data_IF_587492830836
#
_entry.id   IF_587492830836
#
_cell.length_a   1.000
_cell.length_b   1.000
_cell.length_c   1.000
_cell.angle_alpha   90.00
_cell.angle_beta   90.00
_cell.angle_gamma   90.00
#
_symmetry.space_group_name_H-M   'P 1'
#
loop_
_entity.id
_entity.type
_entity.pdbx_description
1 polymer ?
#
# COMPACT_ATOMS: atom_id res chain seq x y z
N UNK A 1 -5.47 -20.68 -9.75
CA UNK A 1 -6.21 -19.39 -10.39
C UNK A 1 -6.33 -18.93 -9.10
N UNK A 2 -7.26 -19.52 -8.00
CA UNK A 2 -7.63 -19.26 -6.74
C UNK A 2 -6.95 -19.03 -5.76
N UNK A 3 -5.73 -19.98 -5.59
CA UNK A 3 -4.24 -19.81 -4.39
C UNK A 3 -3.89 -18.37 -4.89
N UNK A 4 -3.59 -18.11 -6.21
CA UNK A 4 -3.37 -16.72 -6.62
C UNK A 4 -3.94 -15.68 -5.82
N UNK A 5 -5.19 -15.95 -5.53
CA UNK A 5 -6.26 -14.87 -5.31
C UNK A 5 -6.24 -14.55 -3.65
N UNK A 6 -5.97 -16.00 -3.49
CA UNK A 6 -6.09 -15.98 -2.02
C UNK A 6 -4.74 -15.45 -1.20
N UNK A 7 -3.60 -16.02 -1.87
CA UNK A 7 -2.33 -15.09 -1.84
C UNK A 7 -2.28 -13.55 -2.19
N UNK A 8 -2.96 -13.17 -2.95
CA UNK A 8 -2.69 -11.50 -2.98
C UNK A 8 -3.87 -11.24 -2.11
N UNK A 9 -4.95 -11.25 -1.47
CA UNK A 9 -5.71 -11.54 -0.67
C UNK A 9 -5.19 -10.58 0.80
N UNK A 10 -4.78 -12.49 1.17
CA UNK A 10 -3.53 -12.31 2.40
C UNK A 10 -2.62 -10.95 2.34
N UNK A 11 -1.58 -11.07 1.74
CA UNK A 11 -0.89 -9.80 1.18
C UNK A 11 -1.88 -8.36 1.46
N UNK A 12 -2.88 -7.95 0.14
CA UNK A 12 -3.81 -6.54 0.88
C UNK A 12 -4.11 -7.08 2.43
N UNK A 13 -4.45 -7.81 3.03
CA UNK A 13 -4.93 -7.42 4.41
C UNK A 13 -4.04 -7.21 4.89
N UNK A 14 -2.43 -7.87 4.97
CA UNK A 14 -1.34 -7.77 6.29
C UNK A 14 -0.86 -6.07 5.85
N UNK A 15 -0.85 -5.57 4.64
CA UNK A 15 -0.61 -4.07 4.39
C UNK A 15 -2.04 -3.99 5.27
N UNK A 16 -2.81 -3.71 4.87
CA UNK A 16 -4.23 -2.61 5.35
C UNK A 16 -4.15 -3.15 7.05
N UNK A 17 -3.37 -4.39 7.86
CA UNK A 17 -3.11 -4.53 9.35
C UNK A 17 -1.53 -3.29 9.66
N UNK A 18 -0.37 -3.51 8.74
CA UNK A 18 0.26 -2.77 8.83
C UNK A 18 -0.32 -0.55 9.06
N UNK A 19 -1.46 -0.99 8.21
CA UNK A 19 -1.57 0.58 8.66
C UNK A 19 -2.21 0.81 9.45
N UNK A 20 -3.28 -0.12 10.01
CA UNK A 20 -3.88 0.07 11.10
C UNK A 20 -3.47 -0.07 12.55
N UNK A 21 -2.28 -0.95 12.56
CA UNK A 21 -0.99 -0.49 13.61
C UNK A 21 -0.40 0.84 14.07
N UNK A 22 -0.72 1.73 12.79
CA UNK A 22 0.44 2.99 12.66
C UNK A 22 -0.98 4.02 13.08
N UNK A 23 -2.36 3.96 12.92
CA UNK A 23 -3.44 4.57 13.20
C UNK A 23 -3.98 4.51 14.57
N UNK A 24 -3.91 3.27 15.20
CA UNK A 24 -4.78 2.40 16.28
C UNK A 24 -4.10 2.40 17.06
N UNK A 25 -3.63 2.28 18.85
CA UNK A 25 -3.05 1.49 19.37
C UNK A 25 -3.45 0.15 19.18
N UNK A 26 -2.15 -0.30 19.60
CA UNK A 26 -1.97 -2.03 19.21
C UNK A 26 -2.99 -3.23 20.01
N UNK A 27 -4.09 -2.82 20.64
CA UNK A 27 -5.22 -3.24 20.86
C UNK A 27 -6.72 -3.45 20.47
N UNK A 28 -6.42 -3.07 18.99
CA UNK A 28 -7.61 -3.03 18.28
C UNK A 28 -7.82 -4.35 17.35
N UNK A 29 -8.96 -5.48 16.95
CA UNK A 29 -8.77 -6.37 16.38
C UNK A 29 -9.64 -5.88 14.93
N UNK A 30 -9.53 -5.08 14.03
CA UNK A 30 -10.16 -4.26 13.11
C UNK A 30 -10.57 -5.46 11.61
N UNK A 31 -11.69 -5.48 11.67
CA UNK A 31 -12.31 -6.58 10.38
C UNK A 31 -12.81 -5.92 9.88
N UNK A 32 -12.85 -6.83 8.09
CA UNK A 32 -13.38 -6.75 6.82
C UNK A 32 -14.60 -6.12 7.46
N UNK A 33 -15.29 -5.05 6.83
CA UNK A 33 -16.50 -4.68 7.01
C UNK A 33 -17.32 -4.95 5.68
N UNK A 34 -16.76 -4.57 4.60
CA UNK A 34 -17.53 -4.67 3.01
C UNK A 34 -15.98 -4.59 2.12
N UNK A 35 -16.49 -5.20 1.16
CA UNK A 35 -15.51 -5.24 0.20
C UNK A 35 -16.14 -4.81 -1.20
N UNK A 36 -15.15 -3.89 -2.41
CA UNK A 36 -15.98 -3.79 -3.26
C UNK A 36 -15.15 -3.47 -4.38
N UNK A 37 -15.08 -4.55 -5.52
CA UNK A 37 -14.56 -4.78 -6.65
C UNK A 37 -14.78 -3.28 -7.61
N UNK A 38 -13.60 -2.61 -7.95
CA UNK A 38 -13.28 -1.43 -8.77
C UNK A 38 -12.60 -1.89 -9.92
N UNK A 39 -12.93 -2.86 -11.00
CA UNK A 39 -11.76 -2.93 -12.18
C UNK A 39 -12.34 -2.00 -12.99
N UNK A 40 -11.02 -1.53 -13.61
CA UNK A 40 -10.71 -0.83 -14.99
C UNK A 40 -10.79 1.09 -14.14
N UNK A 41 -11.33 1.49 -12.98
CA UNK A 41 -11.23 2.11 -12.12
C UNK A 41 -9.67 2.72 -11.80
N UNK A 42 -9.40 4.01 -12.57
CA UNK A 42 -7.74 4.66 -11.80
C UNK A 42 -8.27 5.13 -10.41
N UNK A 43 -7.52 4.90 -9.52
CA UNK A 43 -7.33 5.17 -8.50
C UNK A 43 -6.69 6.99 -8.71
N UNK A 44 -6.85 8.49 -8.13
CA UNK A 44 -6.32 9.27 -7.80
C UNK A 44 -4.98 9.33 -8.27
N UNK A 45 -3.86 8.68 -7.28
CA UNK A 45 -2.90 8.30 -7.13
C UNK A 45 -2.38 7.47 -8.82
N UNK A 46 -3.16 6.54 -9.09
CA UNK A 46 -2.63 6.20 -9.97
C UNK A 46 -2.86 7.00 -11.34
N UNK A 47 -3.80 7.94 -11.62
CA UNK A 47 -3.87 8.86 -12.35
C UNK A 47 -2.51 9.96 -12.21
N UNK A 48 -2.12 10.43 -10.92
CA UNK A 48 -0.91 11.46 -11.02
C UNK A 48 -0.29 10.41 -11.59
N UNK A 49 0.41 9.39 -11.14
CA UNK A 49 1.39 8.70 -11.31
C UNK A 49 1.66 8.21 -13.07
N UNK A 50 1.00 8.22 -13.37
CA UNK A 50 0.39 7.44 -15.05
C UNK A 50 1.08 9.03 -15.84
N UNK A 51 0.53 10.32 -15.39
CA UNK A 51 0.74 11.57 -15.73
C UNK A 51 2.02 12.06 -15.77
N UNK A 52 2.59 11.41 -14.65
CA UNK A 52 4.07 11.81 -13.90
C UNK A 52 4.82 10.85 -15.01
N UNK A 53 4.36 9.76 -15.34
CA UNK A 53 5.30 8.69 -16.21
C UNK A 53 5.28 9.05 -17.76
N UNK A 54 4.13 9.44 -17.81
CA UNK A 54 4.30 10.04 -19.10
C UNK A 54 5.05 11.28 -19.37
N UNK A 55 5.05 12.31 -17.98
CA UNK A 55 6.07 13.47 -18.55
C UNK A 55 7.77 13.23 -18.12
N UNK A 56 7.65 12.09 -17.66
CA UNK A 56 8.93 11.48 -17.24
C UNK A 56 8.99 9.54 -17.24
N UNK A 57 8.96 9.20 -18.14
CA UNK A 57 9.20 7.92 -18.58
C UNK A 57 10.47 7.18 -17.83
N UNK A 58 11.72 7.41 -17.78
CA UNK A 58 12.60 7.09 -17.16
C UNK A 58 12.77 6.77 -15.27
N UNK A 59 11.85 7.65 -15.02
CA UNK A 59 11.55 7.82 -13.64
C UNK A 59 10.26 7.24 -13.16
N UNK A 60 9.27 7.22 -13.68
CA UNK A 60 8.32 6.80 -13.05
C UNK A 60 7.90 5.49 -14.23
N UNK A 61 6.88 4.79 -13.55
CA UNK A 61 5.84 3.99 -13.72
C UNK A 61 4.67 4.07 -14.72
N UNK A 62 4.75 3.37 -16.14
CA UNK A 62 3.82 3.52 -17.11
C UNK A 62 2.56 2.45 -17.23
N UNK A 63 2.58 1.70 -16.43
CA UNK A 63 1.57 0.74 -16.54
C UNK A 63 0.66 1.10 -15.17
N UNK A 64 -0.25 1.27 -15.65
CA UNK A 64 -1.91 1.28 -14.79
C UNK A 64 -2.16 -0.27 -14.31
N UNK A 65 -2.79 0.10 -13.18
CA UNK A 65 -3.26 -0.93 -12.14
C UNK A 65 -4.02 -2.20 -12.70
N UNK A 66 -3.64 -3.21 -12.90
CA UNK A 66 -4.43 -4.09 -13.45
C UNK A 66 -5.93 -4.04 -13.11
N UNK A 67 -6.36 -4.27 -11.48
CA UNK A 67 -7.04 -4.19 -10.58
C UNK A 67 -7.17 -3.58 -9.14
N UNK A 68 -8.46 -2.86 -8.85
CA UNK A 68 -8.48 -2.16 -8.11
C UNK A 68 -9.44 -2.37 -6.90
N UNK A 69 -9.27 -2.42 -5.85
CA UNK A 69 -10.05 -2.66 -4.67
C UNK A 69 -10.40 -1.73 -3.35
N UNK A 70 -11.65 -1.54 -3.07
CA UNK A 70 -12.21 -0.56 -2.42
C UNK A 70 -12.29 -1.34 -0.74
N UNK A 71 -11.58 -1.71 0.18
CA UNK A 71 -11.66 -2.81 1.25
C UNK A 71 -12.18 -1.28 1.86
N UNK A 72 -13.85 -1.72 2.51
CA UNK A 72 -14.17 -0.42 4.17
C UNK A 72 -13.65 -2.08 5.84
N UNK A 73 -12.85 -1.33 6.45
CA UNK A 73 -12.43 -1.88 7.52
C UNK A 73 -13.09 -1.13 9.02
N UNK A 74 -13.52 -1.84 10.10
CA UNK A 74 -14.45 -1.49 10.96
C UNK A 74 -13.60 -1.93 12.01
N UNK A 75 -13.35 -0.30 12.78
CA UNK A 75 -12.24 -0.51 14.01
C UNK A 75 -13.33 -0.59 15.41
N UNK A 76 -13.61 -1.68 16.18
CA UNK A 76 -14.47 -2.15 16.79
C UNK A 76 -14.26 -1.17 17.76
N UNK A 77 -13.59 -0.87 18.42
CA UNK A 77 -13.48 0.12 19.75
C UNK A 77 -14.46 1.17 19.38
N UNK A 78 -14.01 2.27 18.12
CA UNK A 78 -14.20 3.36 17.85
C UNK A 78 -15.74 3.09 17.34
N UNK A 79 -16.28 2.16 16.80
CA UNK A 79 -17.59 1.92 15.64
C UNK A 79 -16.82 2.46 14.26
N UNK A 80 -15.81 3.01 14.08
CA UNK A 80 -15.41 3.58 12.82
C UNK A 80 -15.13 2.89 11.49
N UNK A 81 -15.46 3.51 10.60
CA UNK A 81 -15.13 2.56 9.36
C UNK A 81 -14.29 3.40 8.55
N UNK A 82 -13.01 2.77 7.72
CA UNK A 82 -11.95 3.60 7.33
C UNK A 82 -11.64 2.72 5.98
N UNK A 83 -12.13 3.81 4.69
CA UNK A 83 -11.84 2.98 3.40
C UNK A 83 -10.54 2.79 3.39
N UNK A 84 -9.83 1.60 3.01
CA UNK A 84 -8.52 1.82 2.35
C UNK A 84 -9.09 1.35 0.67
N UNK A 85 -7.87 1.87 -0.31
CA UNK A 85 -7.47 1.56 -1.64
C UNK A 85 -6.64 0.94 -1.65
N UNK A 86 -6.42 -0.01 -2.28
CA UNK A 86 -5.62 -1.48 -2.83
C UNK A 86 -5.59 -1.55 -4.77
N UNK A 87 -4.75 -1.37 -5.22
CA UNK A 87 -3.73 -0.62 -6.50
C UNK A 87 -3.03 -2.07 -6.99
N UNK A 88 -3.73 -2.96 -7.83
CA UNK A 88 -2.54 -4.58 -8.18
C UNK A 88 -2.06 -3.88 -9.56
N UNK A 89 -0.40 -4.07 -9.59
CA UNK A 89 0.13 -3.77 -10.55
C UNK A 89 1.08 -4.91 -11.10
N UNK A 90 1.06 -5.30 -12.37
CA UNK A 90 1.86 -6.26 -12.85
C UNK A 90 3.38 -5.27 -12.69
N UNK A 91 4.69 -6.32 -12.06
CA UNK A 91 5.86 -6.35 -11.91
C UNK A 91 7.01 -7.03 -13.11
N UNK A 92 7.94 -6.60 -13.98
CA UNK A 92 8.62 -7.26 -14.55
C UNK A 92 8.70 -8.68 -13.69
N UNK A 93 8.98 -9.78 -14.71
CA UNK A 93 8.77 -11.34 -14.31
C UNK A 93 10.07 -11.62 -13.88
N UNK A 94 10.51 -12.47 -12.88
CA UNK A 94 11.56 -12.86 -12.84
C UNK A 94 12.86 -13.37 -13.73
N UNK A 95 13.49 -13.65 -13.32
CA UNK A 95 14.55 -14.73 -13.84
C UNK A 95 13.78 -15.95 -14.90
N UNK A 96 13.25 -16.75 -13.98
CA UNK A 96 12.74 -17.48 -14.27
C UNK A 96 11.30 -17.86 -14.91
N UNK A 97 10.66 -16.48 -15.19
CA UNK A 97 10.08 -16.51 -16.34
C UNK A 97 8.18 -16.49 -15.20
N UNK A 98 8.38 -16.41 -14.01
CA UNK A 98 7.74 -16.20 -12.94
C UNK A 98 6.61 -14.48 -12.99
N UNK A 99 5.74 -14.84 -12.73
CA UNK A 99 5.02 -13.14 -12.55
C UNK A 99 5.06 -12.66 -11.51
N UNK A 100 5.44 -11.68 -11.21
CA UNK A 100 5.55 -10.65 -10.05
C UNK A 100 4.13 -9.70 -10.13
N UNK A 101 3.84 -9.71 -8.66
CA UNK A 101 3.17 -8.86 -8.72
C UNK A 101 3.32 -7.42 -7.18
N UNK A 102 2.80 -5.90 -7.57
CA UNK A 102 3.39 -5.29 -6.67
C UNK A 102 1.61 -5.06 -6.09
N UNK A 103 1.50 -4.35 -4.95
CA UNK A 103 0.60 -4.23 -4.19
C UNK A 103 0.79 -2.43 -3.44
N UNK A 104 0.12 -1.69 -3.73
CA UNK A 104 -0.18 -0.29 -3.15
C UNK A 104 -1.39 -0.07 -2.53
N UNK A 105 -0.99 -0.37 -1.24
CA UNK A 105 -2.42 -0.92 -0.32
C UNK A 105 -2.41 0.70 0.79
N UNK A 106 -3.66 1.05 1.03
CA UNK A 106 -3.40 2.80 1.22
C UNK A 106 -4.22 3.03 1.96
N UNK A 107 -5.13 4.07 3.16
CA UNK A 107 -6.31 4.48 3.42
C UNK A 107 -6.63 5.34 2.53
N UNK A 108 -7.57 5.53 2.27
CA UNK A 108 -8.38 6.81 1.43
C UNK A 108 -8.45 8.07 1.86
N UNK A 109 -9.01 9.36 0.94
CA UNK A 109 -8.59 10.72 1.55
C UNK A 109 -9.64 10.98 1.60
N UNK A 110 -10.72 10.14 2.04
CA UNK A 110 -11.97 10.57 2.38
C UNK A 110 -11.92 11.06 3.66
N UNK A 111 -11.08 10.75 5.05
CA UNK A 111 -10.87 11.29 6.02
C UNK A 111 -10.04 11.87 6.69
N UNK A 112 -10.19 12.86 7.70
CA UNK A 112 -8.82 13.61 8.32
C UNK A 112 -7.80 12.51 8.92
N UNK A 113 -8.55 11.27 9.71
CA UNK A 113 -7.46 10.85 10.29
C UNK A 113 -6.57 9.58 8.94
N UNK A 114 -7.68 9.46 7.92
CA UNK A 114 -6.51 8.71 6.75
C UNK A 114 -5.60 9.70 6.59
N UNK A 115 -6.01 11.40 6.19
CA UNK A 115 -4.90 12.49 5.56
C UNK A 115 -3.36 11.98 6.74
N UNK A 116 -4.02 12.38 7.94
CA UNK A 116 -2.63 12.48 9.22
C UNK A 116 -2.07 10.71 9.24
N UNK A 117 -2.72 9.86 8.99
CA UNK A 117 -2.16 8.93 8.72
C UNK A 117 -0.90 8.23 7.92
N UNK A 118 -1.53 8.49 6.73
CA UNK A 118 -0.63 9.12 5.24
C UNK A 118 0.79 9.88 6.04
N UNK A 119 0.26 10.83 6.26
CA UNK A 119 1.87 12.56 6.28
C UNK A 119 2.26 11.57 7.76
N UNK A 120 2.08 11.11 8.67
CA UNK A 120 2.59 10.26 9.64
C UNK A 120 3.87 9.19 9.32
N UNK A 121 3.03 8.62 8.29
CA UNK A 121 3.84 7.55 7.31
C UNK A 121 4.90 7.74 6.84
N UNK A 122 4.42 8.63 5.98
CA UNK A 122 5.54 9.43 4.82
C UNK A 122 6.63 9.83 6.00
N UNK A 123 6.08 10.41 6.62
CA UNK A 123 7.30 11.22 7.82
C UNK A 123 8.16 9.94 8.22
N UNK A 124 7.56 9.14 8.86
CA UNK A 124 8.38 7.86 9.29
C UNK A 124 9.40 7.48 8.24
N UNK A 125 9.11 6.99 7.11
CA UNK A 125 9.66 6.55 6.24
C UNK A 125 10.97 7.70 5.93
N UNK A 126 11.06 8.53 5.48
CA UNK A 126 11.92 9.52 5.43
C UNK A 126 12.80 9.47 6.57
N UNK A 127 12.20 9.54 7.82
CA UNK A 127 13.33 10.22 8.74
C UNK A 127 14.19 8.21 8.80
N UNK A 128 13.41 7.41 8.87
CA UNK A 128 14.33 6.29 8.69
C UNK A 128 15.79 6.25 7.49
N UNK A 129 15.07 6.52 6.68
CA UNK A 129 16.01 6.66 5.49
C UNK A 129 17.12 7.46 5.48
N UNK A 130 16.89 8.62 6.56
CA UNK A 130 17.90 10.19 6.61
C UNK A 130 18.88 9.11 8.03
N UNK A 131 18.39 8.16 8.82
CA UNK A 131 18.99 7.35 9.82
C UNK A 131 19.93 6.36 9.00
N UNK A 132 19.24 5.43 8.24
CA UNK A 132 20.17 4.51 7.49
C UNK A 132 21.33 4.97 6.73
N UNK A 133 21.17 6.12 6.10
CA UNK A 133 22.34 6.75 5.09
C UNK A 133 23.38 7.14 6.54
N UNK A 134 22.79 7.51 7.73
CA UNK A 134 24.26 7.84 8.93
C UNK A 134 25.05 6.99 9.73
N UNK A 135 24.27 5.60 9.73
CA UNK A 135 25.34 4.22 9.98
C UNK A 135 26.38 3.96 9.48
N UNK A 136 27.78 4.20 10.25
CA UNK A 136 28.99 3.76 9.19
C UNK A 136 28.94 2.16 9.22
N UNK A 137 29.56 1.35 8.91
CA UNK A 137 29.65 0.15 8.81
C UNK A 137 30.54 0.04 9.84
N UNK A 138 30.51 -1.03 10.63
CA UNK A 138 31.23 -1.84 11.88
C UNK A 138 32.65 -2.05 10.93
N UNK A 139 33.78 -1.10 11.44
CA UNK A 139 35.38 -1.68 11.01
C UNK A 139 35.43 -3.45 11.48
N UNK A 140 34.97 -4.39 9.98
CA UNK A 140 35.55 -5.39 10.48
C UNK A 140 37.27 -5.80 10.62
N UNK A 141 37.13 -5.88 11.79
CA UNK A 141 38.66 -6.48 12.43
C UNK A 141 38.86 -7.72 11.75
N UNK A 142 39.86 -8.01 10.48
CA UNK A 142 40.50 -9.26 9.85
C UNK A 142 41.09 -10.00 11.23
#
# INVERSE_FOLDING_TARGET
MVEIHNFLNEEAWQEVMKWEKRATSDEEDPHLARFKGRPGEMSPKARIMLFAGWLLPSRFNTEPPFDRHDWVVRRPKSGEEVRYVIDYYSAPPEADGSPVFSLDVRPALDSFGSVQTRIAAATEEVWASFRDKQTPEPIRRQ
#
